data_IF_623641690464
#
_entry.id   IF_623641690464
#
_cell.length_a   1.000
_cell.length_b   1.000
_cell.length_c   1.000
_cell.angle_alpha   90.00
_cell.angle_beta   90.00
_cell.angle_gamma   90.00
#
_symmetry.space_group_name_H-M   'P 1'
#
loop_
_entity.id
_entity.type
_entity.pdbx_description
1 polymer ?
#
# COMPACT_ATOMS: atom_id res chain seq x y z
N UNK A 1 -44.55 20.79 21.99
CA UNK A 1 -44.46 21.27 20.30
C UNK A 1 -43.74 19.67 20.10
N UNK A 2 -45.06 18.59 19.37
CA UNK A 2 -44.21 17.28 19.15
C UNK A 2 -42.50 17.29 18.48
N UNK A 3 -41.94 16.08 19.00
CA UNK A 3 -40.79 15.35 17.97
C UNK A 3 -41.08 15.16 16.81
N UNK A 4 -40.28 15.75 15.84
CA UNK A 4 -40.46 15.21 14.27
C UNK A 4 -40.08 14.01 14.41
N UNK A 5 -40.56 12.69 14.41
CA UNK A 5 -40.01 11.66 13.92
C UNK A 5 -39.73 11.73 12.62
N UNK A 6 -38.25 11.40 11.90
CA UNK A 6 -37.58 11.73 11.10
C UNK A 6 -37.86 10.59 10.25
N UNK A 7 -38.68 10.41 9.01
CA UNK A 7 -38.71 9.13 8.58
C UNK A 7 -37.69 8.31 8.15
N UNK A 8 -37.59 6.82 8.69
CA UNK A 8 -37.28 5.99 8.27
C UNK A 8 -37.06 6.02 6.56
N UNK A 9 -36.65 6.37 5.82
CA UNK A 9 -35.94 6.34 4.22
C UNK A 9 -35.90 5.04 3.85
N UNK A 10 -36.78 4.23 3.19
CA UNK A 10 -35.96 2.57 2.98
C UNK A 10 -34.63 2.98 2.16
N UNK A 11 -34.50 1.92 2.96
CA UNK A 11 -32.41 1.72 2.29
C UNK A 11 -32.43 1.38 0.72
N UNK A 12 -31.65 1.72 -0.18
CA UNK A 12 -31.23 1.84 -1.83
C UNK A 12 -31.78 0.24 -1.83
N UNK A 13 -32.09 -0.48 -2.70
CA UNK A 13 -32.60 -1.87 -2.93
C UNK A 13 -30.96 -2.51 -3.25
N UNK A 14 -29.67 -2.17 -3.94
CA UNK A 14 -28.53 -2.70 -3.00
C UNK A 14 -28.42 -3.16 -1.75
N UNK A 15 -28.59 -2.21 -0.62
CA UNK A 15 -28.40 -2.16 0.50
C UNK A 15 -29.29 -2.75 1.05
N UNK A 16 -30.65 -3.40 0.70
CA UNK A 16 -31.61 -4.28 1.20
C UNK A 16 -31.19 -5.63 0.68
N UNK A 17 -30.59 -5.71 -0.97
CA UNK A 17 -30.25 -7.10 -0.78
C UNK A 17 -29.08 -7.96 -0.56
N UNK A 18 -27.94 -6.94 -0.51
CA UNK A 18 -26.96 -7.16 0.47
C UNK A 18 -27.20 -7.88 2.15
N UNK A 19 -28.03 -6.94 2.70
CA UNK A 19 -28.91 -7.31 4.23
C UNK A 19 -29.45 -8.75 3.56
N UNK A 20 -30.35 -8.86 2.61
CA UNK A 20 -30.53 -10.63 2.40
C UNK A 20 -29.65 -11.55 2.73
N UNK A 21 -28.65 -11.31 1.41
CA UNK A 21 -27.87 -12.12 1.43
C UNK A 21 -26.55 -12.32 2.78
N UNK A 22 -26.49 -11.02 4.03
CA UNK A 22 -25.63 -11.13 4.84
C UNK A 22 -26.54 -12.04 5.96
N UNK A 23 -27.71 -11.83 5.96
CA UNK A 23 -28.85 -12.43 6.86
C UNK A 23 -28.52 -14.43 6.44
N UNK A 24 -29.19 -14.60 5.06
CA UNK A 24 -28.70 -16.03 4.42
C UNK A 24 -27.31 -16.88 4.99
N UNK A 25 -26.34 -15.68 4.83
CA UNK A 25 -24.86 -16.49 5.13
C UNK A 25 -24.45 -17.17 6.74
N UNK A 26 -25.51 -16.16 7.37
CA UNK A 26 -25.92 -15.81 9.18
C UNK A 26 -26.47 -16.95 9.79
N UNK A 27 -27.54 -17.71 8.49
CA UNK A 27 -28.31 -18.69 8.97
C UNK A 27 -27.18 -20.32 8.47
N UNK A 28 -26.63 -19.96 7.13
CA UNK A 28 -25.75 -20.95 6.97
C UNK A 28 -24.62 -21.42 7.92
N UNK A 29 -24.14 -20.15 8.59
CA UNK A 29 -23.29 -20.09 9.78
C UNK A 29 -23.63 -20.96 11.02
N UNK A 30 -25.50 -20.56 11.52
CA UNK A 30 -25.85 -21.31 12.51
C UNK A 30 -26.10 -22.58 12.32
N UNK A 31 -26.60 -23.29 10.85
CA UNK A 31 -26.47 -24.77 10.65
C UNK A 31 -24.97 -25.13 10.49
N UNK A 32 -24.30 -24.67 10.26
CA UNK A 32 -22.69 -25.06 10.32
C UNK A 32 -22.16 -25.35 11.70
N UNK A 33 -22.66 -24.46 12.95
CA UNK A 33 -22.24 -25.11 14.13
C UNK A 33 -23.06 -25.80 14.94
N UNK A 34 -24.57 -26.33 14.60
CA UNK A 34 -25.30 -27.09 14.90
C UNK A 34 -24.54 -28.71 14.43
N UNK A 35 -23.91 -28.53 12.90
CA UNK A 35 -23.45 -29.73 12.37
C UNK A 35 -21.94 -29.98 12.56
N UNK A 36 -21.24 -28.75 12.96
CA UNK A 36 -19.66 -28.94 13.60
C UNK A 36 -19.40 -28.39 14.46
N UNK A 37 -18.60 -29.36 15.23
CA UNK A 37 -18.28 -29.16 16.53
C UNK A 37 -17.09 -27.43 16.53
N UNK A 38 -16.32 -27.24 14.88
CA UNK A 38 -15.33 -26.19 15.09
C UNK A 38 -16.05 -25.53 14.15
N UNK A 39 -16.98 -24.21 13.93
CA UNK A 39 -17.19 -22.97 12.59
C UNK A 39 -16.03 -22.47 12.30
N UNK A 40 -14.91 -22.17 12.57
CA UNK A 40 -13.80 -21.88 12.32
C UNK A 40 -12.51 -22.53 12.80
N UNK A 41 -12.03 -23.59 12.04
CA UNK A 41 -10.99 -24.28 12.45
C UNK A 41 -9.90 -23.34 11.49
N UNK A 42 -8.76 -23.80 13.00
CA UNK A 42 -7.56 -22.95 13.08
C UNK A 42 -5.99 -24.38 12.63
N UNK A 43 -6.31 -25.37 12.08
CA UNK A 43 -5.77 -27.39 11.71
C UNK A 43 -5.35 -27.22 10.31
N UNK A 44 -5.84 -26.42 9.61
CA UNK A 44 -5.53 -26.92 8.20
C UNK A 44 -3.60 -26.51 8.13
N UNK A 45 -2.83 -27.08 7.37
CA UNK A 45 -1.97 -26.93 7.03
C UNK A 45 -1.54 -26.60 5.53
N UNK A 46 -1.15 -25.79 5.17
CA UNK A 46 -1.00 -25.59 3.15
C UNK A 46 -0.09 -25.50 3.31
N UNK A 47 0.89 -26.14 2.42
CA UNK A 47 2.38 -26.90 1.62
C UNK A 47 2.87 -25.70 0.56
N UNK A 48 1.85 -25.47 -0.05
CA UNK A 48 1.98 -24.81 -1.17
C UNK A 48 1.46 -23.21 -1.80
N UNK A 49 1.86 -21.95 -2.32
CA UNK A 49 1.02 -21.21 -3.02
C UNK A 49 1.16 -21.12 -4.70
N UNK A 50 0.07 -20.29 -4.68
CA UNK A 50 -0.40 -20.52 -6.38
C UNK A 50 0.22 -20.09 -7.42
N UNK A 51 0.79 -19.10 -7.01
CA UNK A 51 2.13 -18.71 -7.70
C UNK A 51 2.79 -19.26 -7.81
N UNK A 52 3.77 -20.12 -6.69
CA UNK A 52 4.67 -21.25 -6.85
C UNK A 52 4.61 -22.69 -7.50
N UNK A 53 3.20 -22.93 -7.53
CA UNK A 53 2.60 -23.91 -8.86
C UNK A 53 2.60 -23.53 -10.05
N UNK A 54 2.42 -22.10 -10.61
CA UNK A 54 2.59 -21.45 -11.53
C UNK A 54 3.94 -21.48 -12.29
N UNK A 55 4.91 -21.22 -11.54
CA UNK A 55 6.16 -21.07 -11.96
C UNK A 55 7.24 -22.21 -11.58
N UNK A 56 6.53 -23.27 -10.81
CA UNK A 56 7.20 -24.36 -11.04
C UNK A 56 6.92 -25.70 -11.97
N UNK A 57 5.49 -25.30 -12.36
CA UNK A 57 4.59 -26.30 -13.38
C UNK A 57 3.76 -25.43 -14.63
N UNK A 58 3.85 -24.18 -14.30
CA UNK A 58 3.26 -23.50 -15.26
C UNK A 58 3.24 -24.25 -16.65
N UNK A 59 4.53 -24.50 -17.25
CA UNK A 59 4.94 -25.11 -18.48
C UNK A 59 4.39 -26.87 -18.74
N UNK A 60 4.02 -27.46 -17.59
CA UNK A 60 3.97 -28.61 -17.86
C UNK A 60 2.45 -29.64 -18.53
N UNK A 61 2.99 -30.16 -19.26
CA UNK A 61 1.38 -30.39 -20.00
C UNK A 61 0.68 -31.79 -19.31
N UNK A 62 -0.47 -32.15 -19.65
CA UNK A 62 -1.45 -33.07 -19.11
C UNK A 62 -0.82 -34.46 -18.71
N UNK A 63 -0.45 -34.82 -19.97
CA UNK A 63 0.90 -35.74 -20.08
C UNK A 63 2.00 -36.16 -18.64
N UNK A 64 2.89 -34.98 -18.93
CA UNK A 64 4.00 -34.62 -17.92
C UNK A 64 3.69 -34.89 -16.46
N UNK A 65 2.08 -34.06 -15.84
CA UNK A 65 1.69 -34.13 -14.61
C UNK A 65 1.29 -35.34 -14.32
N UNK A 66 0.94 -36.01 -15.70
CA UNK A 66 0.04 -37.86 -15.33
C UNK A 66 1.23 -38.84 -14.87
N UNK A 67 2.46 -38.64 -15.56
CA UNK A 67 3.37 -39.18 -15.45
C UNK A 67 4.54 -38.82 -14.40
N UNK A 68 3.89 -38.40 -13.66
CA UNK A 68 4.75 -37.25 -11.99
C UNK A 68 3.48 -36.57 -11.45
N UNK A 69 3.15 -37.40 -10.88
CA UNK A 69 1.51 -36.97 -10.10
C UNK A 69 2.48 -35.93 -8.59
N UNK A 70 1.64 -34.72 -8.89
CA UNK A 70 2.17 -33.90 -7.79
C UNK A 70 0.71 -33.20 -7.10
N UNK A 71 0.95 -33.78 -5.39
CA UNK A 71 0.44 -33.86 -4.47
C UNK A 71 0.55 -32.43 -3.58
N UNK A 72 -0.67 -31.70 -3.56
CA UNK A 72 -0.91 -30.60 -3.29
C UNK A 72 -1.88 -29.86 -2.05
N UNK A 73 -1.41 -29.08 -1.22
CA UNK A 73 -3.00 -28.66 -0.18
C UNK A 73 -2.52 -26.98 0.06
N UNK A 74 -3.59 -26.73 -0.69
CA UNK A 74 -3.66 -24.92 -1.19
C UNK A 74 -5.07 -24.74 -0.01
N UNK A 75 -4.77 -22.98 0.71
CA UNK A 75 -6.00 -22.48 1.13
C UNK A 75 -6.01 -21.05 0.65
N UNK A 76 -7.39 -20.98 0.31
CA UNK A 76 -7.37 -20.05 -0.67
C UNK A 76 -8.99 -19.23 -0.44
N UNK A 77 -9.27 -17.93 -0.91
CA UNK A 77 -10.50 -17.12 -0.74
C UNK A 77 -11.06 -17.82 -1.80
N UNK A 78 -12.36 -18.29 -1.57
CA UNK A 78 -13.55 -18.43 -2.99
C UNK A 78 -13.48 -17.27 -3.72
N UNK A 79 -13.19 -17.02 -5.01
CA UNK A 79 -13.43 -15.95 -6.31
C UNK A 79 -14.23 -16.59 -6.71
N UNK A 80 -14.34 -17.59 -7.24
CA UNK A 80 -15.54 -17.99 -8.48
C UNK A 80 -15.60 -19.35 -7.98
N UNK A 81 -17.34 -19.98 -8.35
CA UNK A 81 -17.66 -21.02 -8.62
C UNK A 81 -18.60 -21.07 -9.82
N UNK A 82 -17.88 -22.50 -10.39
CA UNK A 82 -19.09 -23.11 -11.30
C UNK A 82 -19.59 -24.25 -11.42
N UNK A 83 -20.77 -24.50 -11.04
CA UNK A 83 -21.45 -25.89 -10.61
C UNK A 83 -21.61 -26.41 -12.14
N UNK A 84 -21.78 -27.62 -12.31
CA UNK A 84 -22.09 -28.27 -13.32
C UNK A 84 -22.42 -29.63 -12.91
N UNK A 85 -23.60 -29.69 -12.19
CA UNK A 85 -24.37 -31.03 -11.62
C UNK A 85 -23.51 -31.89 -10.50
N UNK A 86 -22.83 -32.88 -10.86
CA UNK A 86 -21.73 -33.23 -10.36
C UNK A 86 -20.40 -32.89 -10.24
N UNK A 87 -20.01 -32.37 -11.16
CA UNK A 87 -18.68 -31.54 -11.17
C UNK A 87 -18.45 -29.91 -10.91
N UNK A 88 -17.85 -29.42 -10.50
CA UNK A 88 -17.18 -28.19 -10.41
C UNK A 88 -16.12 -27.55 -10.51
N UNK A 89 -16.24 -25.90 -11.25
CA UNK A 89 -14.72 -25.20 -11.07
C UNK A 89 -14.70 -24.68 -10.11
N UNK A 90 -13.78 -24.36 -9.40
CA UNK A 90 -13.38 -22.51 -8.87
C UNK A 90 -12.28 -22.40 -8.72
N UNK A 91 -12.26 -20.80 -8.51
CA UNK A 91 -11.01 -20.13 -8.06
C UNK A 91 -10.44 -19.78 -6.47
N UNK A 92 -9.78 -20.91 -6.22
CA UNK A 92 -9.02 -19.50 -4.62
C UNK A 92 -8.20 -18.82 -4.86
N UNK A 93 -7.92 -17.53 -3.97
CA UNK A 93 -7.22 -16.53 -4.41
C UNK A 93 -6.15 -16.90 -3.18
N UNK A 94 -4.99 -17.16 -2.97
CA UNK A 94 -4.36 -17.08 -1.69
C UNK A 94 -3.27 -15.58 -1.95
N UNK A 95 -2.24 -15.52 -0.84
CA UNK A 95 -1.21 -13.96 -0.69
C UNK A 95 -0.50 -13.53 -2.32
N UNK A 96 -0.40 -14.95 -3.04
CA UNK A 96 0.08 -15.07 -4.06
C UNK A 96 -0.55 -14.93 -5.49
N UNK A 97 -1.45 -15.09 -5.41
CA UNK A 97 -2.41 -15.33 -6.75
C UNK A 97 -3.69 -16.39 -6.65
N UNK A 98 -4.18 -16.68 -8.16
CA UNK A 98 -5.12 -17.54 -7.99
C UNK A 98 -4.96 -18.95 -8.29
N UNK A 99 -5.65 -20.38 -7.79
CA UNK A 99 -5.63 -21.17 -8.60
C UNK A 99 -6.57 -22.07 -8.54
N UNK A 100 -7.20 -22.63 -10.11
CA UNK A 100 -8.36 -23.26 -10.14
C UNK A 100 -8.12 -24.38 -9.46
N UNK A 101 -9.27 -24.86 -9.04
CA UNK A 101 -9.87 -26.17 -8.16
C UNK A 101 -10.83 -26.77 -8.51
N UNK A 102 -10.76 -28.09 -8.97
CA UNK A 102 -11.97 -28.62 -9.82
C UNK A 102 -12.28 -29.69 -9.07
N UNK A 103 -13.47 -29.93 -8.39
CA UNK A 103 -13.90 -30.98 -7.26
C UNK A 103 -15.14 -31.71 -7.83
N UNK A 104 -15.24 -33.07 -7.95
CA UNK A 104 -15.96 -33.78 -8.16
C UNK A 104 -16.52 -35.04 -7.29
N UNK A 105 -18.05 -34.98 -7.50
CA UNK A 105 -18.76 -35.63 -6.65
C UNK A 105 -18.13 -36.80 -5.83
N UNK A 106 -18.03 -37.65 -6.75
CA UNK A 106 -17.38 -39.23 -6.92
C UNK A 106 -16.16 -39.30 -6.32
N UNK A 107 -15.29 -38.28 -6.89
CA UNK A 107 -13.86 -38.21 -6.15
C UNK A 107 -13.83 -37.63 -4.40
N UNK A 108 -14.58 -36.78 -4.19
CA UNK A 108 -14.76 -36.35 -2.59
C UNK A 108 -15.17 -37.39 -1.69
N UNK A 109 -14.91 -37.26 -0.53
CA UNK A 109 -15.55 -37.95 0.56
C UNK A 109 -17.03 -37.61 0.31
N UNK A 110 -18.01 -38.48 0.86
CA UNK A 110 -19.37 -38.44 0.93
C UNK A 110 -19.73 -37.44 1.55
N UNK A 111 -20.74 -36.73 1.14
CA UNK A 111 -21.41 -34.88 1.81
C UNK A 111 -20.33 -33.42 1.35
N UNK A 112 -19.10 -33.79 1.18
CA UNK A 112 -18.12 -32.92 0.84
C UNK A 112 -18.49 -32.55 -0.48
N UNK A 113 -18.78 -32.72 -1.41
CA UNK A 113 -19.08 -31.83 -2.34
C UNK A 113 -21.01 -31.17 -2.51
N UNK A 114 -21.41 -31.54 -1.51
CA UNK A 114 -22.80 -31.06 -0.85
C UNK A 114 -22.36 -30.29 -0.25
N UNK A 115 -21.30 -30.13 0.63
CA UNK A 115 -20.99 -28.85 1.68
C UNK A 115 -20.08 -27.61 0.51
N UNK A 116 -19.52 -28.40 -0.43
CA UNK A 116 -19.13 -27.56 -1.16
C UNK A 116 -19.92 -26.53 -2.10
N UNK A 117 -21.15 -27.15 -2.52
CA UNK A 117 -22.44 -26.22 -3.29
C UNK A 117 -23.39 -25.44 -2.47
N UNK A 118 -23.28 -25.71 -0.97
CA UNK A 118 -23.59 -24.39 -0.09
C UNK A 118 -22.68 -23.07 0.12
N UNK A 119 -20.75 -23.42 0.01
CA UNK A 119 -20.38 -22.49 0.31
C UNK A 119 -20.55 -21.14 -0.27
N UNK A 120 -20.12 -19.92 -0.17
CA UNK A 120 -20.25 -19.05 -0.66
C UNK A 120 -19.10 -17.92 -1.09
N UNK A 121 -19.25 -17.18 -2.51
CA UNK A 121 -18.21 -16.36 -2.54
C UNK A 121 -17.45 -15.42 -1.75
N UNK A 122 -15.86 -15.78 -1.23
CA UNK A 122 -15.48 -15.31 -0.15
C UNK A 122 -15.02 -15.77 1.36
N UNK A 123 -15.98 -17.33 1.05
CA UNK A 123 -15.46 -17.91 1.85
C UNK A 123 -14.30 -18.43 1.68
N UNK A 124 -12.79 -18.97 3.24
CA UNK A 124 -12.21 -19.53 3.25
C UNK A 124 -11.98 -20.86 3.20
N UNK A 125 -11.33 -21.47 1.88
CA UNK A 125 -11.09 -22.99 1.69
C UNK A 125 -9.86 -23.52 1.97
N UNK A 126 -9.56 -24.87 2.17
CA UNK A 126 -8.78 -25.45 2.32
C UNK A 126 -8.98 -26.71 1.24
N UNK A 127 -8.32 -27.39 0.39
CA UNK A 127 -8.00 -28.73 -0.51
C UNK A 127 -6.60 -28.99 -0.59
N UNK A 128 -6.87 -30.37 -0.61
CA UNK A 128 -5.84 -31.47 -0.66
C UNK A 128 -6.41 -31.89 -2.02
N UNK A 129 -5.35 -32.29 -3.24
CA UNK A 129 -5.35 -32.71 -4.34
C UNK A 129 -4.07 -33.02 -4.95
N UNK A 130 -4.02 -32.97 -6.39
CA UNK A 130 -3.30 -33.36 -7.36
C UNK A 130 -3.54 -32.44 -8.18
N UNK A 131 -2.16 -31.83 -9.29
CA UNK A 131 -2.45 -30.70 -9.85
C UNK A 131 -2.68 -31.90 -11.28
N UNK A 132 -3.39 -30.97 -12.23
CA UNK A 132 -3.54 -31.61 -14.00
C UNK A 132 -4.26 -30.65 -14.48
N UNK A 133 -3.84 -29.86 -15.64
CA UNK A 133 -4.07 -29.32 -16.98
C UNK A 133 -5.97 -29.98 -17.12
N UNK A 134 -6.27 -28.92 -17.48
CA UNK A 134 -8.03 -28.94 -18.15
C UNK A 134 -7.49 -28.95 -20.04
N UNK A 135 -8.79 -29.32 -20.13
CA UNK A 135 -8.75 -29.21 -21.69
C UNK A 135 -8.37 -27.88 -22.36
N UNK A 136 -8.77 -26.63 -21.42
CA UNK A 136 -8.44 -25.38 -22.02
C UNK A 136 -6.80 -25.24 -21.91
N UNK A 137 -6.39 -26.29 -20.93
CA UNK A 137 -4.53 -25.66 -20.79
C UNK A 137 -4.58 -24.90 -19.31
N UNK A 138 -5.65 -24.69 -18.62
CA UNK A 138 -5.11 -24.27 -17.21
C UNK A 138 -4.93 -24.97 -16.70
N UNK A 139 -3.94 -24.85 -15.87
CA UNK A 139 -3.29 -25.82 -14.70
C UNK A 139 -3.94 -25.00 -13.80
N UNK A 140 -4.40 -26.49 -13.00
CA UNK A 140 -5.84 -27.23 -11.91
C UNK A 140 -5.52 -28.08 -11.05
N UNK A 141 -6.22 -28.14 -9.73
CA UNK A 141 -5.57 -28.72 -8.77
C UNK A 141 -7.09 -29.83 -8.56
N UNK A 142 -6.91 -31.05 -9.20
CA UNK A 142 -8.19 -32.22 -8.70
C UNK A 142 -8.42 -32.15 -7.16
N UNK A 143 -9.30 -32.19 -7.00
CA UNK A 143 -9.69 -32.41 -5.76
C UNK A 143 -9.62 -33.34 -4.90
N UNK A 144 -9.16 -34.07 -3.89
CA UNK A 144 -9.32 -35.18 -3.58
C UNK A 144 -10.16 -34.74 -1.92
N UNK A 145 -9.80 -33.96 -0.99
CA UNK A 145 -10.71 -33.54 -0.13
C UNK A 145 -10.91 -31.90 -0.02
N UNK A 146 -12.01 -31.27 0.07
CA UNK A 146 -12.20 -29.65 0.86
C UNK A 146 -12.66 -29.61 2.02
N UNK A 147 -12.82 -28.61 2.72
CA UNK A 147 -13.03 -28.24 3.87
C UNK A 147 -13.10 -26.69 3.85
N UNK A 148 -14.07 -26.04 4.61
CA UNK A 148 -14.54 -24.75 5.00
C UNK A 148 -13.69 -24.30 5.97
N UNK A 149 -12.38 -22.93 6.17
CA UNK A 149 -11.80 -22.81 6.90
C UNK A 149 -12.45 -21.58 7.47
N UNK A 150 -13.29 -20.62 7.03
CA UNK A 150 -14.09 -19.40 7.22
C UNK A 150 -15.02 -19.04 6.44
N UNK A 151 -16.11 -19.16 7.38
CA UNK A 151 -17.33 -18.41 6.63
C UNK A 151 -17.42 -17.18 6.64
N UNK A 152 -17.30 -16.45 5.12
CA UNK A 152 -17.74 -14.96 5.27
C UNK A 152 -19.22 -14.80 5.07
N UNK A 153 -19.51 -13.62 6.23
CA UNK A 153 -20.44 -13.49 6.54
C UNK A 153 -21.40 -12.33 5.77
N UNK A 154 -20.35 -11.39 5.13
CA UNK A 154 -20.56 -10.40 3.90
C UNK A 154 -20.21 -10.71 2.94
N UNK A 155 -21.40 -10.35 1.61
CA UNK A 155 -20.90 -10.60 0.16
C UNK A 155 -19.52 -9.97 -0.41
N UNK A 156 -18.94 -10.35 -1.22
CA UNK A 156 -17.66 -9.94 -1.95
C UNK A 156 -18.34 -8.52 -2.87
N UNK A 157 -17.54 -7.87 -3.11
CA UNK A 157 -18.50 -6.45 -4.15
C UNK A 157 -18.31 -7.19 -5.46
N UNK A 158 -19.46 -6.68 -6.16
CA UNK A 158 -19.56 -7.48 -7.88
C UNK A 158 -19.00 -7.59 -8.29
N UNK A 159 -18.70 -8.78 -9.21
CA UNK A 159 -17.16 -9.26 -9.61
C UNK A 159 -16.41 -8.79 -10.91
N UNK A 160 -17.82 -7.73 -11.56
CA UNK A 160 -16.93 -7.42 -13.18
C UNK A 160 -16.41 -6.34 -13.42
N UNK A 161 -16.38 -5.66 -11.99
CA UNK A 161 -15.57 -4.27 -12.10
C UNK A 161 -14.80 -3.69 -11.57
N UNK A 162 -14.13 -4.74 -10.66
CA UNK A 162 -13.41 -4.26 -9.55
C UNK A 162 -14.24 -3.60 -8.54
N UNK A 163 -13.42 -2.93 -7.43
CA UNK A 163 -13.73 -1.98 -6.42
C UNK A 163 -13.15 -1.01 -7.28
N UNK A 164 -13.74 0.28 -8.25
CA UNK A 164 -13.85 1.40 -8.63
C UNK A 164 -13.74 2.87 -8.10
N UNK A 165 -14.61 2.77 -6.88
CA UNK A 165 -14.86 3.95 -6.05
C UNK A 165 -13.51 4.05 -5.45
N UNK A 166 -12.95 5.34 -5.35
CA UNK A 166 -11.48 5.49 -4.53
C UNK A 166 -11.80 5.75 -3.24
N UNK A 167 -12.83 6.51 -2.56
CA UNK A 167 -12.93 6.39 -1.35
C UNK A 167 -13.26 5.43 -0.72
N UNK A 168 -13.86 4.21 -0.86
CA UNK A 168 -14.12 3.19 -0.73
C UNK A 168 -13.52 2.17 -0.55
N UNK A 169 -12.28 2.14 -1.67
CA UNK A 169 -11.05 1.59 -2.08
C UNK A 169 -9.82 1.62 -0.42
N UNK A 170 -10.18 3.27 -0.40
CA UNK A 170 -9.32 3.74 0.74
C UNK A 170 -9.81 3.37 2.24
N UNK A 171 -11.32 3.26 2.43
CA UNK A 171 -11.82 3.01 3.82
C UNK A 171 -11.67 1.42 3.82
N UNK A 172 -12.08 0.39 3.01
CA UNK A 172 -12.00 -0.80 2.74
C UNK A 172 -11.19 -1.22 2.85
N UNK A 173 -9.89 -0.92 2.56
CA UNK A 173 -8.73 -1.76 2.38
C UNK A 173 -8.43 -3.06 2.07
N UNK A 174 -8.47 -3.74 2.77
CA UNK A 174 -8.79 -4.84 2.69
C UNK A 174 -9.96 -5.71 1.78
N UNK A 175 -11.06 -4.61 1.13
CA UNK A 175 -11.81 -4.98 0.52
C UNK A 175 -11.29 -4.66 -1.12
N UNK A 176 -10.18 -3.73 -1.36
CA UNK A 176 -9.62 -3.24 -2.55
C UNK A 176 -8.19 -4.46 -2.70
N UNK A 177 -7.85 -4.65 -1.70
CA UNK A 177 -6.39 -5.93 -1.71
C UNK A 177 -7.42 -7.27 -1.75
N UNK A 178 -8.60 -7.28 -2.06
CA UNK A 178 -9.20 -8.62 -1.74
C UNK A 178 -9.55 -8.50 -4.06
N UNK A 179 -9.81 -7.54 -4.18
CA UNK A 179 -10.39 -7.08 -5.33
C UNK A 179 -9.71 -6.93 -6.49
N UNK A 180 -8.21 -5.87 -6.16
CA UNK A 180 -7.58 -5.19 -7.35
C UNK A 180 -6.34 -5.94 -7.27
N UNK A 181 -5.62 -6.60 -8.12
CA UNK A 181 -4.30 -7.04 -8.45
C UNK A 181 -3.51 -6.04 -8.37
N UNK A 182 -3.15 -4.82 -9.29
CA UNK A 182 -2.57 -3.82 -9.02
C UNK A 182 -2.25 -3.12 -7.83
N UNK A 183 -3.52 -2.72 -6.81
CA UNK A 183 -3.35 -2.17 -5.27
C UNK A 183 -2.30 -2.84 -4.76
N UNK A 184 -2.28 -4.71 -5.21
CA UNK A 184 -1.83 -5.56 -4.02
C UNK A 184 0.14 -5.09 -4.34
N UNK A 185 0.09 -5.34 -5.75
CA UNK A 185 1.49 -5.05 -6.77
C UNK A 185 1.95 -3.44 -5.79
N UNK A 186 1.20 -2.68 -5.48
CA UNK A 186 1.28 -1.54 -5.15
C UNK A 186 2.45 -1.46 -3.57
N UNK A 187 1.69 -2.55 -2.84
CA UNK A 187 1.83 -2.14 -1.33
C UNK A 187 3.27 -3.45 -1.88
N UNK A 188 3.38 -4.56 -1.76
CA UNK A 188 4.73 -5.26 -2.23
C UNK A 188 5.62 -4.08 -3.07
N UNK A 189 5.98 -3.59 -4.02
CA UNK A 189 6.28 -2.75 -4.47
C UNK A 189 7.26 -1.85 -3.10
N UNK A 190 5.98 -1.15 -2.51
CA UNK A 190 6.24 -0.24 -1.04
C UNK A 190 7.51 -1.18 -0.40
N UNK A 191 6.89 -2.16 -0.20
CA UNK A 191 7.81 -2.96 0.82
C UNK A 191 9.34 -3.29 0.55
N UNK A 192 9.18 -3.50 -0.88
CA UNK A 192 10.60 -3.58 -1.42
C UNK A 192 11.58 -2.24 -1.56
N UNK A 193 10.73 -0.88 -1.62
CA UNK A 193 11.16 -0.04 -2.04
C UNK A 193 11.90 0.18 -0.67
N UNK A 194 11.47 0.27 0.33
CA UNK A 194 11.65 0.52 2.03
C UNK A 194 12.69 -0.74 2.32
N UNK A 195 12.77 -1.88 2.06
CA UNK A 195 13.91 -2.72 2.10
C UNK A 195 15.25 -2.72 1.52
N UNK A 196 15.08 -1.83 0.10
CA UNK A 196 16.08 -1.31 -0.60
C UNK A 196 16.99 -0.70 0.12
N UNK A 197 16.17 0.87 0.26
CA UNK A 197 16.49 1.93 1.20
C UNK A 197 17.38 1.36 2.43
N UNK A 198 16.89 0.34 3.47
CA UNK A 198 18.08 -0.25 4.03
C UNK A 198 18.43 -0.91 3.97
N UNK A 199 19.04 -1.45 3.21
CA UNK A 199 20.25 -2.53 2.03
C UNK A 199 21.10 -1.64 1.71
N UNK A 200 20.83 -0.55 1.05
CA UNK A 200 21.48 0.59 0.36
C UNK A 200 22.17 1.41 1.45
N UNK A 201 21.52 1.95 2.41
CA UNK A 201 22.45 2.98 3.68
C UNK A 201 23.54 1.92 4.34
N UNK A 202 22.23 0.83 5.04
CA UNK A 202 23.23 0.14 5.98
C UNK A 202 24.72 -0.63 4.67
N UNK A 203 24.88 -1.14 3.65
CA UNK A 203 25.53 -1.20 2.97
C UNK A 203 26.39 -0.16 3.26
N UNK A 204 26.25 1.26 3.15
CA UNK A 204 27.30 2.35 3.17
C UNK A 204 27.63 2.92 4.79
N UNK A 205 27.19 1.75 5.91
CA UNK A 205 27.95 2.08 7.02
C UNK A 205 26.99 2.68 7.90
N UNK A 206 25.65 2.92 7.42
CA UNK A 206 24.64 4.36 7.91
C UNK A 206 24.02 2.87 9.22
N UNK A 207 23.93 3.52 10.18
CA UNK A 207 23.08 2.86 11.62
C UNK A 207 22.07 3.41 11.51
N UNK A 208 20.95 2.06 11.38
CA UNK A 208 19.36 2.15 11.37
C UNK A 208 19.52 2.53 13.28
N UNK A 209 18.03 3.50 13.33
CA UNK A 209 18.01 4.03 14.75
C UNK A 209 16.77 4.38 14.83
N UNK A 210 16.23 4.23 16.15
CA UNK A 210 14.84 4.22 16.54
C UNK A 210 14.68 5.73 17.63
N UNK A 211 14.40 6.54 17.76
CA UNK A 211 14.28 7.91 17.78
C UNK A 211 12.81 8.68 19.12
N UNK A 212 12.16 8.97 19.87
CA UNK A 212 11.09 8.94 20.75
C UNK A 212 10.10 9.84 19.42
N UNK A 213 9.01 9.14 19.24
CA UNK A 213 7.96 9.63 18.40
C UNK A 213 6.84 10.58 19.09
N UNK A 214 7.36 10.24 20.70
CA UNK A 214 6.67 11.44 21.79
C UNK A 214 7.74 12.44 21.45
N UNK A 215 7.45 13.85 21.93
CA UNK A 215 8.21 14.44 22.30
C UNK A 215 8.14 15.69 23.42
N UNK A 216 9.02 16.21 24.09
CA UNK A 216 8.21 17.81 25.12
C UNK A 216 8.22 19.07 24.30
N UNK A 217 9.16 19.21 23.49
CA UNK A 217 9.21 20.13 22.17
C UNK A 217 8.91 19.67 20.78
N UNK A 218 8.20 20.02 19.77
CA UNK A 218 8.03 19.65 18.63
C UNK A 218 9.65 20.28 17.66
N UNK A 219 9.75 19.70 16.71
CA UNK A 219 10.92 20.66 16.05
C UNK A 219 11.51 19.65 15.16
N UNK A 220 12.34 20.13 14.62
CA UNK A 220 13.14 19.41 13.19
C UNK A 220 12.07 19.63 11.69
N UNK A 221 10.91 20.58 12.07
CA UNK A 221 10.42 21.15 10.74
C UNK A 221 9.45 22.47 11.04
N UNK A 222 8.67 22.86 10.36
CA UNK A 222 7.74 23.79 9.92
C UNK A 222 6.16 23.00 9.84
N UNK A 223 5.86 22.53 11.46
CA UNK A 223 4.39 22.38 11.22
C UNK A 223 3.41 21.93 11.89
N UNK A 224 2.10 21.49 11.97
CA UNK A 224 1.26 22.39 13.41
C UNK A 224 1.50 20.76 13.52
N UNK A 225 1.62 20.19 15.01
CA UNK A 225 1.80 19.16 15.22
C UNK A 225 0.57 18.76 16.42
N UNK A 226 0.71 17.52 16.66
CA UNK A 226 -0.59 16.63 17.52
C UNK A 226 -0.35 16.69 18.63
N UNK A 227 -1.05 17.11 19.83
CA UNK A 227 -0.66 17.31 21.26
C UNK A 227 -1.04 15.87 22.16
N UNK A 228 -0.61 15.66 22.70
CA UNK A 228 -1.11 14.84 23.98
C UNK A 228 -0.84 15.00 25.46
N UNK A 229 -0.87 14.20 26.42
CA UNK A 229 -0.77 14.23 28.06
C UNK A 229 -0.34 12.51 28.32
N UNK A 230 0.50 12.53 28.93
CA UNK A 230 1.18 11.59 29.64
C UNK A 230 0.42 11.63 31.09
N UNK A 231 -0.39 10.95 31.52
CA UNK A 231 -1.54 10.94 32.48
C UNK A 231 -0.56 10.76 33.78
N UNK A 232 0.14 9.78 33.84
CA UNK A 232 1.56 9.66 35.55
C UNK A 232 2.44 10.46 35.64
N UNK A 233 2.73 11.47 34.40
CA UNK A 233 3.84 12.57 34.84
C UNK A 233 3.60 13.80 34.62
N UNK A 234 1.90 13.85 34.58
CA UNK A 234 1.33 14.94 34.19
C UNK A 234 1.75 16.40 33.55
N UNK A 235 2.20 15.36 32.14
CA UNK A 235 2.77 16.67 31.17
C UNK A 235 2.20 16.74 29.90
N UNK A 236 2.41 17.57 29.39
CA UNK A 236 1.76 17.69 27.62
C UNK A 236 2.84 16.87 26.76
N UNK A 237 2.73 16.46 25.95
CA UNK A 237 3.67 15.77 24.89
C UNK A 237 2.96 16.18 23.24
N UNK A 238 3.99 15.83 22.64
CA UNK A 238 3.51 16.29 21.37
C UNK A 238 4.26 15.18 20.43
N UNK A 239 3.34 14.77 19.32
CA UNK A 239 3.82 13.66 18.57
C UNK A 239 4.47 14.49 17.45
N UNK A 240 5.69 13.38 17.04
CA UNK A 240 7.15 14.42 16.34
C UNK A 240 6.54 14.42 15.35
N UNK A 241 6.74 16.18 14.55
CA UNK A 241 6.56 16.24 13.30
C UNK A 241 8.15 15.98 12.00
N UNK A 242 9.24 15.39 13.06
CA UNK A 242 10.76 15.41 12.32
C UNK A 242 11.17 14.76 13.55
N UNK A 243 12.32 13.40 13.28
CA UNK A 243 13.05 13.35 14.25
C UNK A 243 14.56 13.64 14.25
N UNK A 244 14.50 14.88 13.31
CA UNK A 244 15.74 15.73 13.28
C UNK A 244 17.03 16.26 14.25
N UNK A 245 15.96 16.50 15.15
CA UNK A 245 16.80 16.75 16.29
C UNK A 245 17.03 15.92 17.17
N UNK A 246 16.67 14.78 17.14
CA UNK A 246 17.08 13.57 18.04
C UNK A 246 18.42 13.06 17.31
N UNK A 247 18.09 12.38 15.69
CA UNK A 247 19.32 12.02 14.83
C UNK A 247 20.21 12.75 15.28
N UNK A 248 20.55 14.14 14.67
CA UNK A 248 21.52 15.36 15.33
C UNK A 248 22.35 15.41 16.93
N UNK A 249 21.18 14.70 17.97
CA UNK A 249 21.93 14.07 19.12
C UNK A 249 22.61 13.22 19.37
N UNK A 250 22.38 12.11 18.38
CA UNK A 250 23.46 10.58 18.08
C UNK A 250 24.55 11.03 17.57
N UNK A 251 24.45 11.83 16.52
CA UNK A 251 25.55 12.58 15.51
C UNK A 251 26.75 13.19 16.56
N UNK A 252 26.18 14.35 17.67
CA UNK A 252 26.80 14.92 18.69
C UNK A 252 27.40 13.44 19.73
N UNK A 253 26.86 12.37 20.29
CA UNK A 253 27.09 11.48 20.64
C UNK A 253 28.44 10.52 20.13
N UNK A 254 28.43 10.72 18.53
CA UNK A 254 29.80 9.70 18.18
C UNK A 254 28.97 9.17 16.66
N UNK A 255 27.93 8.76 16.51
CA UNK A 255 27.56 8.37 15.92
C UNK A 255 27.39 9.17 14.26
N UNK A 256 28.55 8.57 13.90
CA UNK A 256 28.68 10.12 12.52
C UNK A 256 27.66 9.77 11.30
N UNK A 257 27.49 8.36 11.31
CA UNK A 257 26.26 8.01 10.03
C UNK A 257 25.23 7.27 10.76
N UNK A 258 23.76 7.87 10.94
CA UNK A 258 22.80 7.28 11.16
C UNK A 258 21.19 7.73 10.02
N UNK A 259 20.65 6.78 10.10
CA UNK A 259 18.94 6.51 9.57
C UNK A 259 18.02 6.51 10.25
N UNK A 260 16.87 6.80 9.99
CA UNK A 260 15.38 6.36 10.62
C UNK A 260 14.12 6.43 9.54
N UNK A 261 13.83 5.45 9.40
CA UNK A 261 12.90 5.59 8.38
C UNK A 261 11.24 4.74 9.44
N UNK A 262 10.62 6.17 9.71
CA UNK A 262 9.60 5.77 10.48
C UNK A 262 8.56 6.74 10.63
N UNK A 263 7.15 6.95 11.53
CA UNK A 263 6.18 8.00 10.99
C UNK A 263 7.03 9.78 11.64
N UNK A 264 6.48 10.31 11.05
CA UNK A 264 5.91 11.52 11.44
C UNK A 264 4.58 12.07 11.55
N UNK A 265 4.29 13.01 12.09
CA UNK A 265 2.63 13.54 12.49
C UNK A 265 2.62 15.01 12.43
N UNK A 266 1.13 15.30 11.46
CA UNK A 266 1.09 16.77 11.02
C UNK A 266 -0.04 16.90 10.68
N UNK A 267 -0.32 17.26 11.71
CA UNK A 267 -1.85 18.38 12.45
C UNK A 267 -2.40 19.06 11.46
N UNK A 268 -2.62 18.45 9.19
CA UNK A 268 -2.46 19.61 8.94
C UNK A 268 -3.93 18.79 7.86
N UNK A 269 -4.70 19.30 6.65
CA UNK A 269 -5.22 19.54 6.20
C UNK A 269 -5.35 17.81 5.33
N UNK A 270 -5.99 17.10 5.08
CA UNK A 270 -5.65 16.09 4.30
C UNK A 270 -5.99 16.50 2.71
N UNK A 271 -5.41 16.19 1.86
CA UNK A 271 -5.20 15.57 0.32
C UNK A 271 -4.63 14.22 -0.58
N UNK A 272 -4.72 14.76 -1.52
CA UNK A 272 -3.97 13.80 -2.61
C UNK A 272 -2.38 13.44 -2.31
N UNK A 273 -1.73 14.80 -1.63
CA UNK A 273 -0.25 14.32 -1.81
C UNK A 273 -0.27 14.92 0.07
N UNK A 274 -1.00 14.37 0.80
CA UNK A 274 -0.40 15.18 2.26
C UNK A 274 -1.76 13.80 3.18
N UNK A 275 -0.78 12.95 4.04
CA UNK A 275 -1.92 12.17 5.00
C UNK A 275 -1.34 12.77 6.69
N UNK A 276 -2.01 12.85 7.43
CA UNK A 276 -1.63 13.56 8.64
C UNK A 276 -0.79 12.36 9.66
N UNK A 277 -0.74 11.40 9.07
CA UNK A 277 0.58 10.76 9.61
C UNK A 277 1.41 9.99 8.31
N UNK A 278 2.65 10.12 7.93
CA UNK A 278 3.19 9.91 6.86
C UNK A 278 4.93 9.23 7.24
N UNK A 279 4.63 8.20 6.26
CA UNK A 279 6.28 7.46 7.17
C UNK A 279 7.59 8.76 5.90
N UNK A 280 8.86 8.98 6.67
CA UNK A 280 9.74 9.49 6.19
C UNK A 280 11.41 8.83 6.68
N UNK A 281 11.73 8.91 5.63
CA UNK A 281 13.98 8.66 5.55
C UNK A 281 14.31 9.88 6.45
N UNK A 282 15.33 10.07 7.75
CA UNK A 282 15.77 10.61 7.64
C UNK A 282 17.27 10.27 8.05
N UNK A 283 18.33 10.69 7.19
CA UNK A 283 19.62 10.48 7.46
C UNK A 283 21.05 11.34 8.05
N UNK A 284 21.58 10.82 8.47
CA UNK A 284 22.67 11.88 8.58
C UNK A 284 24.33 11.12 8.62
N UNK A 285 25.26 12.05 7.80
CA UNK A 285 26.42 11.43 7.91
C UNK A 285 27.32 12.98 8.47
N UNK A 286 28.01 12.52 9.53
CA UNK A 286 29.45 13.41 10.00
C UNK A 286 30.03 13.54 8.80
N UNK A 287 30.97 15.13 8.70
CA UNK A 287 32.16 15.73 7.68
C UNK A 287 31.42 15.00 6.03
N UNK A 288 29.78 15.46 6.33
CA UNK A 288 29.68 15.29 4.30
C UNK A 288 29.28 17.34 4.38
N UNK A 289 29.25 17.48 3.42
CA UNK A 289 28.40 18.39 3.24
C UNK A 289 26.74 17.82 2.34
N UNK A 290 26.18 19.07 2.00
CA UNK A 290 24.67 18.63 0.82
C UNK A 290 25.21 18.03 -0.31
N UNK A 291 26.23 18.46 -0.87
CA UNK A 291 26.94 17.48 -2.22
C UNK A 291 26.70 16.48 -1.79
N UNK A 292 27.48 15.78 -1.48
CA UNK A 292 27.60 14.53 -1.01
C UNK A 292 26.25 13.29 -0.98
N UNK A 293 24.92 14.35 -0.30
CA UNK A 293 23.90 13.66 0.14
C UNK A 293 23.26 13.97 -1.24
N UNK A 294 23.63 15.15 -2.21
CA UNK A 294 23.09 15.11 -3.06
C UNK A 294 23.33 13.70 -4.31
N UNK A 295 24.40 13.30 -4.06
CA UNK A 295 25.39 12.46 -4.83
C UNK A 295 24.57 11.04 -4.09
N UNK A 296 24.48 11.06 -2.92
CA UNK A 296 23.81 9.54 -2.53
C UNK A 296 22.32 9.47 -2.34
N UNK A 297 21.83 10.70 -2.61
CA UNK A 297 20.22 10.45 -2.97
C UNK A 297 20.18 10.07 -4.35
N UNK A 298 20.33 10.49 -5.31
CA UNK A 298 20.73 9.93 -6.72
C UNK A 298 20.77 8.57 -6.85
N UNK A 299 22.05 8.26 -6.19
CA UNK A 299 22.79 7.12 -6.55
C UNK A 299 21.98 6.01 -6.03
N UNK A 300 20.69 6.47 -5.21
CA UNK A 300 20.33 5.64 -4.15
C UNK A 300 18.69 5.42 -5.22
N UNK A 301 18.19 6.12 -5.95
CA UNK A 301 17.01 6.19 -6.68
C UNK A 301 17.17 5.47 -7.81
N UNK A 302 18.36 6.11 -8.74
CA UNK A 302 19.03 4.98 -10.05
C UNK A 302 18.92 3.76 -9.12
N UNK A 303 19.40 3.13 -8.55
CA UNK A 303 19.77 1.81 -7.84
C UNK A 303 18.44 1.19 -7.50
N UNK A 304 17.52 1.72 -7.16
CA UNK A 304 16.19 1.13 -6.43
C UNK A 304 15.51 1.06 -8.00
N UNK A 305 15.42 2.09 -8.98
CA UNK A 305 14.64 2.02 -9.78
C UNK A 305 14.87 0.90 -10.99
N UNK A 306 16.51 0.47 -10.82
CA UNK A 306 17.00 -0.08 -12.08
C UNK A 306 16.65 -1.90 -11.12
N UNK A 307 16.61 -2.23 -9.84
CA UNK A 307 16.94 -3.37 -8.78
C UNK A 307 15.21 -3.69 -8.87
N UNK A 308 14.02 -2.42 -8.80
CA UNK A 308 13.06 -2.97 -8.74
C UNK A 308 12.13 -2.92 -10.16
N UNK A 309 12.36 -2.15 -10.27
CA UNK A 309 11.75 -2.14 -12.29
C UNK A 309 12.52 -2.28 -13.20
N UNK A 310 13.74 -2.93 -13.26
CA UNK A 310 14.49 -3.76 -14.42
C UNK A 310 15.44 -2.39 -15.38
N UNK A 311 14.83 -1.50 -14.99
CA UNK A 311 15.05 0.04 -15.45
C UNK A 311 14.99 1.19 -15.14
N UNK A 312 16.27 2.37 -15.51
CA UNK A 312 15.87 3.36 -14.85
C UNK A 312 14.79 4.77 -15.45
N UNK A 313 13.91 4.46 -16.45
CA UNK A 313 12.59 5.17 -16.72
C UNK A 313 11.57 4.97 -15.66
N UNK A 314 11.12 5.47 -15.53
CA UNK A 314 9.77 5.42 -14.94
C UNK A 314 8.44 6.59 -15.37
N UNK A 315 7.98 6.06 -15.89
CA UNK A 315 5.78 6.54 -16.58
C UNK A 315 5.50 6.92 -15.31
N UNK A 316 5.07 8.05 -14.79
CA UNK A 316 4.24 8.80 -14.03
C UNK A 316 3.36 9.91 -14.38
N UNK A 317 1.62 9.42 -14.15
CA UNK A 317 0.93 10.23 -14.75
C UNK A 317 1.13 10.94 -16.33
N UNK A 318 1.60 9.80 -17.34
CA UNK A 318 2.08 10.31 -18.47
C UNK A 318 3.41 10.92 -18.94
N UNK A 319 4.02 11.17 -18.27
CA UNK A 319 5.45 12.20 -17.90
C UNK A 319 6.68 10.32 -17.91
N UNK A 320 7.81 10.60 -18.46
CA UNK A 320 8.92 9.68 -18.55
C UNK A 320 9.47 10.47 -17.67
N UNK A 321 10.17 9.88 -16.83
CA UNK A 321 11.46 10.57 -15.72
C UNK A 321 12.40 9.12 -15.55
N UNK A 322 13.33 9.90 -16.66
CA UNK A 322 14.82 9.33 -16.48
C UNK A 322 15.60 9.26 -15.34
N UNK A 323 15.55 8.22 -14.47
CA UNK A 323 16.56 8.51 -12.78
C UNK A 323 17.75 7.47 -13.49
N UNK A 324 18.17 7.40 -14.54
CA UNK A 324 19.85 7.51 -15.07
C UNK A 324 20.33 8.34 -15.76
N UNK A 325 20.06 9.50 -15.92
CA UNK A 325 20.96 10.41 -15.86
C UNK A 325 21.09 11.02 -14.67
N UNK A 326 22.32 12.54 -14.77
CA UNK A 326 22.92 12.66 -13.69
C UNK A 326 21.55 13.71 -13.32
N UNK A 327 21.27 14.00 -12.61
CA UNK A 327 20.31 14.62 -11.63
C UNK A 327 20.56 16.47 -11.85
N UNK A 328 19.63 17.14 -12.53
CA UNK A 328 19.83 18.09 -12.91
C UNK A 328 19.89 19.33 -11.49
N UNK A 329 21.20 19.86 -10.87
CA UNK A 329 21.66 20.75 -10.08
C UNK A 329 21.23 22.26 -10.18
N UNK A 330 20.39 23.17 -9.53
CA UNK A 330 20.51 24.42 -9.65
C UNK A 330 20.16 25.03 -8.43
N UNK A 331 20.49 26.00 -8.34
CA UNK A 331 20.29 27.29 -7.10
C UNK A 331 18.57 27.44 -7.18
N UNK A 332 18.17 27.89 -6.26
CA UNK A 332 16.68 28.82 -6.35
C UNK A 332 16.86 29.74 -7.14
N UNK A 333 17.65 30.16 -6.94
CA UNK A 333 18.06 31.99 -7.53
C UNK A 333 17.86 31.26 -9.12
N UNK A 334 19.03 30.61 -10.01
CA UNK A 334 18.88 29.90 -11.21
C UNK A 334 17.97 29.04 -11.80
N UNK A 335 16.88 28.84 -10.70
CA UNK A 335 15.80 28.41 -11.33
C UNK A 335 14.82 29.14 -11.51
N UNK A 336 14.54 30.20 -10.20
CA UNK A 336 13.47 31.25 -11.04
C UNK A 336 13.97 31.55 -12.49
N UNK A 337 15.05 32.50 -12.70
CA UNK A 337 16.06 32.91 -14.17
C UNK A 337 15.63 32.21 -15.00
N UNK A 338 15.50 30.88 -14.78
CA UNK A 338 15.69 29.86 -16.03
C UNK A 338 14.11 29.87 -16.76
N UNK A 339 13.39 29.44 -15.38
CA UNK A 339 11.72 29.31 -16.19
C UNK A 339 11.05 30.63 -16.00
N UNK A 340 11.54 31.81 -16.26
CA UNK A 340 11.13 33.20 -15.93
C UNK A 340 11.76 34.00 -16.62
N UNK A 341 11.96 34.53 -17.74
CA UNK A 341 13.12 35.20 -18.72
C UNK A 341 12.86 36.87 -18.29
N UNK A 342 11.66 37.19 -17.55
CA UNK A 342 11.35 38.46 -17.38
C UNK A 342 11.54 39.06 -16.15
N UNK A 343 12.45 38.11 -15.09
CA UNK A 343 12.93 38.43 -14.21
C UNK A 343 14.21 39.04 -14.52
N UNK A 344 15.18 39.36 -13.73
CA UNK A 344 16.53 39.69 -13.72
C UNK A 344 17.50 39.42 -12.28
N UNK A 345 18.60 38.77 -12.23
CA UNK A 345 19.30 38.63 -10.81
C UNK A 345 19.15 40.23 -10.11
N UNK A 346 19.71 41.07 -10.69
CA UNK A 346 19.51 42.44 -9.89
C UNK A 346 17.72 42.56 -9.19
N UNK A 347 16.73 42.49 -9.52
CA UNK A 347 15.88 42.17 -9.26
C UNK A 347 15.64 41.46 -7.96
N UNK A 348 15.68 40.11 -7.98
CA UNK A 348 16.02 39.19 -7.35
C UNK A 348 17.09 39.16 -5.92
N UNK A 349 17.88 39.78 -6.19
CA UNK A 349 18.63 40.13 -5.41
C UNK A 349 18.33 41.53 -4.50
N UNK A 350 17.42 42.42 -4.47
CA UNK A 350 16.83 43.46 -3.89
C UNK A 350 15.61 43.20 -2.96
N UNK A 351 15.03 43.23 -2.08
CA UNK A 351 13.75 43.28 -1.40
C UNK A 351 13.15 43.67 -1.91
N UNK A 352 12.71 44.68 -1.86
CA UNK A 352 11.46 45.56 -2.75
C UNK A 352 11.18 45.57 -4.26
N UNK A 353 12.42 45.14 -5.07
CA UNK A 353 12.47 44.45 -6.24
C UNK A 353 11.79 43.73 -6.37
N UNK A 354 12.09 42.16 -5.47
CA UNK A 354 11.72 40.48 -5.30
C UNK A 354 10.09 40.67 -5.31
N UNK A 355 9.90 41.76 -4.22
CA UNK A 355 8.35 41.69 -3.41
C UNK A 355 7.72 42.73 -4.67
N UNK A 356 8.16 43.55 -5.54
CA UNK A 356 7.43 43.62 -6.62
C UNK A 356 7.07 42.82 -7.59
N UNK A 357 7.78 41.94 -7.60
CA UNK A 357 7.95 40.75 -9.12
C UNK A 357 6.70 39.74 -7.89
N UNK A 358 7.37 39.14 -6.79
CA UNK A 358 5.51 38.66 -6.30
C UNK A 358 4.51 39.00 -6.38
N UNK A 359 4.27 40.34 -6.04
CA UNK A 359 3.12 40.93 -5.79
C UNK A 359 2.49 41.13 -7.04
N UNK A 360 3.32 41.49 -8.32
CA UNK A 360 3.02 41.37 -9.53
C UNK A 360 2.82 39.43 -10.24
N UNK A 361 3.31 38.78 -9.31
CA UNK A 361 2.88 37.28 -9.37
C UNK A 361 1.61 37.00 -8.80
N UNK A 362 1.08 37.62 -8.12
CA UNK A 362 0.04 37.66 -6.49
C UNK A 362 0.24 36.94 -5.52
N UNK A 363 1.38 37.33 -5.22
CA UNK A 363 1.71 36.52 -4.16
C UNK A 363 1.81 37.45 -2.84
N UNK A 364 1.21 37.26 -1.97
CA UNK A 364 0.84 38.09 -0.52
C UNK A 364 2.60 38.35 0.20
N UNK A 365 3.14 39.64 -0.12
CA UNK A 365 3.97 39.73 0.87
C UNK A 365 3.57 40.75 2.14
N UNK A 366 4.31 40.07 3.31
CA UNK A 366 4.07 40.86 4.46
C UNK A 366 5.35 42.07 4.61
N UNK A 367 5.15 42.66 5.70
CA UNK A 367 6.13 43.68 6.22
C UNK A 367 7.07 42.87 6.98
N UNK A 368 7.24 42.15 7.27
CA UNK A 368 8.19 41.28 8.37
C UNK A 368 9.07 40.33 7.09
N UNK A 369 8.45 40.31 5.97
CA UNK A 369 9.00 38.78 5.02
C UNK A 369 10.08 39.41 4.76
N UNK A 370 11.70 38.67 4.73
CA UNK A 370 12.71 39.05 4.49
C UNK A 370 12.99 38.37 2.92
N UNK A 371 13.96 38.46 2.12
CA UNK A 371 14.06 38.51 1.07
C UNK A 371 14.43 36.76 0.31
N UNK A 372 15.14 36.00 1.63
CA UNK A 372 14.77 34.86 1.17
C UNK A 372 13.33 34.25 1.32
N UNK A 373 12.52 34.95 1.92
CA UNK A 373 11.19 33.97 2.11
C UNK A 373 10.47 34.38 0.88
N UNK A 374 10.67 35.94 0.18
CA UNK A 374 9.71 36.19 -1.01
C UNK A 374 10.38 35.53 -2.21
N UNK A 375 12.08 35.06 -2.34
CA UNK A 375 12.57 34.03 -3.05
C UNK A 375 11.95 32.78 -3.59
N UNK A 376 11.79 32.17 -1.88
CA UNK A 376 11.01 30.79 -2.18
C UNK A 376 9.80 31.01 -2.39
N UNK A 377 9.05 32.23 -2.40
CA UNK A 377 7.35 32.10 -2.47
C UNK A 377 7.74 32.37 -4.08
N UNK A 378 8.25 33.33 -4.55
CA UNK A 378 8.25 33.17 -6.18
C UNK A 378 8.43 31.88 -6.72
N UNK A 379 9.69 31.09 -6.20
CA UNK A 379 10.63 30.04 -6.60
C UNK A 379 8.73 28.67 -6.54
N UNK A 380 7.81 28.78 -5.21
CA UNK A 380 6.89 27.79 -5.06
C UNK A 380 5.81 28.19 -6.01
N UNK A 381 5.54 29.12 -6.39
CA UNK A 381 4.44 29.42 -7.32
C UNK A 381 5.22 29.67 -9.16
N UNK A 382 6.31 29.78 -9.12
CA UNK A 382 6.77 29.30 -10.84
C UNK A 382 7.46 28.59 -11.17
N UNK A 383 7.94 27.59 -10.48
CA UNK A 383 8.92 26.36 -11.19
C UNK A 383 9.12 25.27 -10.48
N UNK A 384 7.97 24.97 -9.05
CA UNK A 384 8.04 24.10 -8.18
C UNK A 384 7.19 22.58 -9.49
N UNK A 385 5.91 23.21 -9.84
CA UNK A 385 5.03 22.79 -10.63
C UNK A 385 5.75 22.18 -12.24
N UNK A 386 7.20 22.52 -12.56
CA UNK A 386 7.83 22.54 -13.78
C UNK A 386 9.23 21.41 -13.96
N UNK A 387 9.14 21.08 -12.35
CA UNK A 387 10.56 20.48 -11.99
C UNK A 387 10.39 18.36 -12.10
#
# INVERSE_FOLDING_TARGET
MTEAETPRGELPPEAQDENKLTAQRREKLAALRERDAVAFPNDFRRDTLAADLHREHGEADAEALEAKPVAVKLAGRLMTKRIMGKASFAHLQDMSGRMQVFLQRDSLPEGQYEAFKSWDLGDIIGVDGQLFRTKTGELSVRVASARLLTKSLRPLPEKFHGLTDAETCYRQRYLDLIMNEDSRRVFLLRSAIVHYIRDFLTGRGFLEVETPMMQVIPGGARAKPFVTHHNALDMELYLRIAPELYLKRLVVGGFEKVFEINRSFRNEGLSTKHNPEFTMIEFYQAYADYRDLMDLTETMLRGMAQKLLGGTVVTYQGTEYDLGQPFRRMTVLESILHYNADITPAELAEREAAAAIARRLGIKVETGDGLGKIQTEIFEKTVEDRL
#
